data_IF_353739302808
#
_entry.id   IF_353739302808
#
_cell.length_a   1.000
_cell.length_b   1.000
_cell.length_c   1.000
_cell.angle_alpha   90.00
_cell.angle_beta   90.00
_cell.angle_gamma   90.00
#
_symmetry.space_group_name_H-M   'P 1'
#
loop_
_entity.id
_entity.type
_entity.pdbx_description
1 polymer ?
#
# COMPACT_ATOMS: atom_id res chain seq x y z
N UNK A 1 -5.59 -8.27 -26.08
CA UNK A 1 -5.24 -9.20 -24.82
C UNK A 1 -5.69 -8.30 -23.42
N UNK A 2 -6.91 -9.83 -22.79
CA UNK A 2 -7.22 -8.81 -21.89
C UNK A 2 -5.94 -8.84 -20.80
N UNK A 3 -6.19 -7.44 -20.05
CA UNK A 3 -5.40 -7.45 -19.13
C UNK A 3 -5.84 -8.04 -17.85
N UNK A 4 -5.25 -9.02 -17.29
CA UNK A 4 -5.16 -9.50 -15.83
C UNK A 4 -5.58 -8.79 -14.87
N UNK A 5 -6.31 -7.93 -15.08
CA UNK A 5 -6.83 -7.06 -14.02
C UNK A 5 -8.30 -7.96 -13.26
N UNK A 6 -7.63 -7.98 -12.20
CA UNK A 6 -9.43 -8.56 -11.08
C UNK A 6 -10.23 -7.46 -10.59
N UNK A 7 -11.23 -6.47 -11.43
CA UNK A 7 -12.14 -6.02 -10.99
C UNK A 7 -13.19 -7.37 -9.99
N UNK A 8 -12.87 -8.60 -10.01
CA UNK A 8 -13.83 -9.77 -9.29
C UNK A 8 -13.09 -10.95 -9.56
N UNK A 9 -12.38 -11.01 -8.32
CA UNK A 9 -11.91 -12.33 -7.72
C UNK A 9 -12.71 -13.80 -8.14
N UNK A 10 -12.26 -14.65 -9.22
CA UNK A 10 -13.07 -16.14 -9.12
C UNK A 10 -13.30 -16.46 -7.77
N UNK A 11 -14.81 -16.52 -8.12
CA UNK A 11 -15.27 -17.29 -7.30
C UNK A 11 -15.15 -18.47 -6.95
N UNK A 12 -14.94 -19.03 -5.05
CA UNK A 12 -15.74 -20.55 -4.63
C UNK A 12 -16.22 -20.15 -3.71
N UNK A 13 -17.62 -20.53 -3.78
CA UNK A 13 -18.60 -19.97 -2.55
C UNK A 13 -19.45 -18.98 -2.57
N UNK A 14 -20.83 -19.35 -3.31
CA UNK A 14 -21.62 -17.91 -3.66
C UNK A 14 -21.32 -16.20 -2.57
N UNK A 15 -21.24 -17.30 -1.43
CA UNK A 15 -21.05 -15.61 -0.24
C UNK A 15 -20.68 -14.65 -0.64
N UNK A 16 -19.21 -14.80 -1.50
CA UNK A 16 -18.23 -13.68 -1.73
C UNK A 16 -18.49 -12.83 -3.06
N UNK A 17 -19.37 -13.82 -3.68
CA UNK A 17 -19.74 -12.84 -4.94
C UNK A 17 -20.69 -11.54 -5.04
N UNK A 18 -21.75 -12.04 -3.58
CA UNK A 18 -22.74 -10.57 -3.33
C UNK A 18 -21.66 -9.87 -2.51
N UNK A 19 -20.49 -9.85 -2.13
CA UNK A 19 -20.15 -9.45 -0.95
C UNK A 19 -19.17 -8.15 -1.93
N UNK A 20 -18.40 -8.93 -2.94
CA UNK A 20 -17.75 -8.17 -4.33
C UNK A 20 -18.72 -6.96 -4.94
N UNK A 21 -19.67 -7.71 -5.06
CA UNK A 21 -20.80 -7.03 -5.73
C UNK A 21 -21.80 -5.63 -4.93
N UNK A 22 -21.22 -5.98 -3.53
CA UNK A 22 -21.97 -4.88 -2.92
C UNK A 22 -20.81 -3.99 -2.31
N UNK A 23 -19.54 -4.36 -2.83
CA UNK A 23 -18.75 -3.18 -1.92
C UNK A 23 -18.33 -3.47 -0.49
N UNK A 24 -18.64 -4.90 0.00
CA UNK A 24 -18.59 -5.46 1.75
C UNK A 24 -17.63 -6.25 1.81
N UNK A 25 -16.67 -6.32 1.13
CA UNK A 25 -15.39 -7.05 1.23
C UNK A 25 -14.89 -6.53 2.41
N UNK A 26 -15.02 -7.45 3.63
CA UNK A 26 -14.11 -7.58 4.80
C UNK A 26 -13.19 -7.94 4.91
N UNK A 27 -12.40 -9.06 4.20
CA UNK A 27 -11.01 -9.55 4.22
C UNK A 27 -11.26 -10.22 2.94
N UNK A 28 -9.76 -10.40 2.63
CA UNK A 28 -9.17 -11.14 1.04
C UNK A 28 -9.06 -12.63 1.95
N UNK A 29 -9.01 -13.40 0.72
CA UNK A 29 -9.09 -14.86 1.27
C UNK A 29 -7.75 -15.15 0.78
N UNK A 30 -6.84 -16.28 2.01
CA UNK A 30 -5.61 -16.96 1.74
C UNK A 30 -5.27 -17.10 0.45
N UNK A 31 -6.34 -18.13 -0.41
CA UNK A 31 -5.71 -18.38 -2.11
C UNK A 31 -5.89 -17.04 -3.11
N UNK A 32 -5.83 -15.94 -2.57
CA UNK A 32 -5.20 -14.85 -3.62
C UNK A 32 -3.67 -15.01 -3.96
N UNK A 33 -2.83 -15.38 -3.15
CA UNK A 33 -1.75 -15.79 -3.36
C UNK A 33 -1.22 -16.60 -4.71
N UNK A 34 -2.32 -17.83 -4.64
CA UNK A 34 -2.18 -18.64 -5.73
C UNK A 34 -2.67 -17.95 -7.30
N UNK A 35 -2.93 -16.63 -7.15
CA UNK A 35 -2.85 -15.23 -8.51
C UNK A 35 -1.92 -14.86 -9.02
N UNK A 36 -1.18 -15.69 -9.21
CA UNK A 36 0.89 -15.84 -9.33
C UNK A 36 1.27 -15.50 -10.64
N UNK A 37 -0.09 -14.84 -11.59
CA UNK A 37 0.21 -14.28 -12.88
C UNK A 37 -1.00 -12.79 -12.82
N UNK A 38 -1.38 -12.40 -11.68
CA UNK A 38 -1.93 -10.90 -11.52
C UNK A 38 -0.90 -10.01 -11.69
N UNK A 39 -1.56 -8.78 -12.31
CA UNK A 39 -0.58 -7.39 -12.76
C UNK A 39 -1.45 -6.60 -11.74
N UNK A 40 -2.46 -6.48 -11.95
CA UNK A 40 -3.47 -5.51 -11.23
C UNK A 40 -4.46 -5.94 -10.46
N UNK A 41 -4.67 -5.58 -9.12
CA UNK A 41 -5.12 -5.98 -8.18
C UNK A 41 -6.02 -4.59 -7.08
N UNK A 42 -7.25 -4.71 -7.95
CA UNK A 42 -7.74 -3.37 -7.36
C UNK A 42 -9.34 -3.88 -6.22
N UNK A 43 -9.38 -3.20 -5.32
CA UNK A 43 -9.70 -3.69 -4.10
C UNK A 43 -10.42 -2.21 -3.36
N UNK A 44 -10.39 -0.98 -4.24
CA UNK A 44 -11.31 0.05 -3.98
C UNK A 44 -12.31 0.08 -3.57
N UNK A 45 -12.85 1.42 -2.28
CA UNK A 45 -14.38 1.32 -2.00
C UNK A 45 -15.09 0.02 -1.78
N UNK A 46 -13.97 -0.36 -0.40
CA UNK A 46 -14.32 -2.30 -0.18
C UNK A 46 -14.06 -2.03 1.53
N UNK A 47 -14.53 -2.74 2.53
CA UNK A 47 -14.49 -2.74 4.01
C UNK A 47 -13.75 -3.42 4.34
N UNK A 48 -12.20 -3.54 3.77
CA UNK A 48 -11.08 -4.53 4.12
C UNK A 48 -10.56 -3.78 5.53
N UNK A 49 -10.54 -5.01 6.30
CA UNK A 49 -10.00 -4.31 7.68
C UNK A 49 -8.51 -4.50 7.84
N UNK A 50 -8.36 -6.06 6.94
CA UNK A 50 -6.64 -6.19 6.88
C UNK A 50 -6.37 -6.83 5.24
N UNK A 51 -5.13 -6.90 4.94
CA UNK A 51 -4.52 -7.85 3.65
C UNK A 51 -4.08 -9.26 4.80
N UNK A 52 -4.53 -10.59 3.92
CA UNK A 52 -3.53 -11.64 4.60
C UNK A 52 -2.08 -11.66 3.72
N UNK A 53 -1.23 -12.45 4.56
CA UNK A 53 0.02 -12.45 4.04
C UNK A 53 0.33 -12.60 2.99
N UNK A 54 -0.37 -13.98 2.31
CA UNK A 54 -0.27 -14.52 0.91
C UNK A 54 -0.42 -13.19 -0.17
N UNK A 55 -0.49 -12.09 0.73
CA UNK A 55 -0.38 -10.63 -0.55
C UNK A 55 0.84 -11.11 -1.22
N UNK A 56 2.48 -11.41 -0.46
CA UNK A 56 3.21 -11.36 -0.79
C UNK A 56 3.91 -12.33 -1.75
N UNK A 57 2.50 -13.29 -2.59
CA UNK A 57 3.10 -14.09 -3.27
C UNK A 57 2.67 -14.08 -3.96
N UNK A 58 1.97 -12.77 -4.62
CA UNK A 58 2.14 -11.94 -6.06
C UNK A 58 2.94 -11.12 -6.75
N UNK A 59 4.11 -12.49 -6.84
CA UNK A 59 5.24 -11.60 -7.58
C UNK A 59 4.99 -10.83 -8.63
N UNK A 60 3.73 -10.85 -9.87
CA UNK A 60 4.45 -10.35 -10.72
C UNK A 60 3.64 -8.93 -10.77
N UNK A 61 2.60 -8.84 -9.37
CA UNK A 61 2.27 -7.85 -9.34
C UNK A 61 2.57 -6.25 -9.44
N UNK A 62 1.89 -5.68 -10.13
CA UNK A 62 2.23 -4.36 -10.60
C UNK A 62 1.65 -3.10 -10.17
N UNK A 63 0.63 -3.22 -9.71
CA UNK A 63 -0.41 -1.86 -9.22
C UNK A 63 -1.29 -2.88 -8.35
N UNK A 64 -1.68 -2.32 -7.03
CA UNK A 64 -2.30 -2.87 -5.70
C UNK A 64 -3.04 -1.36 -5.62
N UNK A 65 -4.11 -1.50 -5.68
CA UNK A 65 -5.30 -0.14 -5.39
C UNK A 65 -6.07 -1.01 -4.22
N UNK A 66 -5.92 0.12 -2.88
CA UNK A 66 -6.53 -0.64 -2.27
C UNK A 66 -7.16 0.51 -0.91
N UNK A 67 -7.77 2.13 -1.65
CA UNK A 67 -8.30 3.21 -1.74
C UNK A 67 -9.92 3.04 -0.82
N UNK A 68 -10.17 3.78 -0.12
CA UNK A 68 -11.13 3.50 0.88
C UNK A 68 -11.65 2.80 1.27
N UNK A 69 -11.13 2.35 1.73
CA UNK A 69 -11.19 0.92 2.69
C UNK A 69 -10.82 0.77 4.23
N UNK A 70 -10.74 -0.07 5.46
CA UNK A 70 -10.60 0.25 6.91
C UNK A 70 -9.35 -0.08 7.17
N UNK A 71 -8.15 -0.54 6.74
CA UNK A 71 -7.13 -0.73 6.84
C UNK A 71 -6.38 -0.28 7.61
N UNK A 72 -5.99 -0.97 9.42
CA UNK A 72 -5.53 0.05 9.68
C UNK A 72 -3.67 -0.24 10.02
N UNK A 73 -3.61 -1.49 9.25
CA UNK A 73 -1.65 -2.26 8.96
C UNK A 73 -1.60 -2.55 7.49
N UNK A 74 -0.37 -2.28 7.21
CA UNK A 74 -0.17 -3.21 6.03
C UNK A 74 0.15 -4.14 6.61
N UNK A 75 0.52 -5.71 5.87
CA UNK A 75 1.31 -6.62 6.30
C UNK A 75 2.31 -6.41 5.85
N UNK A 76 3.94 -7.42 6.54
CA UNK A 76 4.90 -7.23 6.34
C UNK A 76 5.35 -7.90 5.08
N UNK A 77 4.55 -9.00 4.55
CA UNK A 77 4.41 -9.66 3.45
C UNK A 77 4.00 -8.35 2.45
N UNK A 78 3.75 -6.98 2.30
CA UNK A 78 3.67 -6.49 1.27
C UNK A 78 5.47 -6.39 0.47
N UNK A 79 6.28 -6.04 1.06
CA UNK A 79 7.53 -6.37 0.86
C UNK A 79 8.28 -7.74 -0.21
N UNK A 80 7.43 -8.31 -0.37
CA UNK A 80 7.71 -9.41 -1.18
C UNK A 80 6.97 -8.76 -2.94
N UNK A 81 6.72 -7.93 -2.63
CA UNK A 81 6.04 -7.50 -4.01
C UNK A 81 7.16 -6.68 -4.95
N UNK A 82 7.78 -7.27 -5.56
CA UNK A 82 9.27 -6.81 -5.97
C UNK A 82 8.92 -6.04 -7.50
N UNK A 83 8.24 -6.51 -7.50
CA UNK A 83 7.78 -5.53 -9.25
C UNK A 83 6.28 -4.85 -9.01
N UNK A 84 6.17 -4.36 -7.84
CA UNK A 84 5.10 -3.09 -7.37
C UNK A 84 5.89 -1.83 -7.58
N UNK A 85 4.88 -1.17 -8.62
CA UNK A 85 4.94 0.20 -9.02
C UNK A 85 3.94 1.48 -8.51
N UNK A 86 3.07 0.40 -8.16
CA UNK A 86 1.74 1.30 -7.89
C UNK A 86 1.23 1.15 -6.40
N UNK A 87 1.22 1.73 -5.62
CA UNK A 87 0.82 1.92 -4.39
C UNK A 87 -0.37 2.67 -3.79
N UNK A 88 -1.60 1.99 -3.91
CA UNK A 88 -2.49 3.27 -3.03
C UNK A 88 -3.25 2.49 -2.35
N UNK A 89 -2.94 3.46 -0.80
CA UNK A 89 -3.86 2.69 0.45
C UNK A 89 -3.89 3.98 1.26
N UNK A 90 -4.89 5.10 0.25
CA UNK A 90 -5.03 6.16 0.88
C UNK A 90 -6.56 5.94 1.27
N UNK A 91 -7.09 6.90 2.19
CA UNK A 91 -8.41 6.74 2.51
C UNK A 91 -8.72 5.66 3.34
N UNK A 92 -8.22 4.98 4.56
CA UNK A 92 -7.76 4.07 5.55
C UNK A 92 -7.45 4.62 6.86
N UNK A 93 -7.49 3.64 7.50
CA UNK A 93 -7.51 4.17 9.15
C UNK A 93 -5.84 3.54 9.22
N UNK A 94 -4.63 3.46 8.82
CA UNK A 94 -3.95 3.00 8.81
C UNK A 94 -2.99 3.83 9.90
N UNK A 95 -1.84 3.13 10.96
CA UNK A 95 -1.86 3.80 12.40
C UNK A 95 -0.11 3.92 11.66
N UNK A 96 0.77 2.69 11.08
CA UNK A 96 1.75 2.54 10.74
C UNK A 96 1.97 2.14 9.15
N UNK A 97 3.29 2.45 8.49
CA UNK A 97 3.50 1.61 7.61
C UNK A 97 4.39 0.44 8.17
N UNK A 98 4.97 -0.37 7.04
CA UNK A 98 5.69 -1.54 7.72
C UNK A 98 7.30 -1.37 7.30
N UNK A 99 8.07 -1.50 7.71
CA UNK A 99 9.71 -1.35 7.71
C UNK A 99 9.46 -1.84 5.88
N UNK A 100 9.25 -3.17 5.95
CA UNK A 100 9.35 -4.22 4.83
C UNK A 100 8.81 -3.09 3.47
N UNK A 101 8.69 -2.12 3.58
CA UNK A 101 7.95 -0.63 2.19
C UNK A 101 9.45 -0.61 1.56
N UNK A 102 10.41 -0.02 2.49
CA UNK A 102 11.89 -0.20 1.61
C UNK A 102 12.19 -1.43 0.95
N UNK A 103 11.82 -2.29 0.87
CA UNK A 103 12.30 -3.31 0.05
C UNK A 103 11.63 -2.77 -1.61
N UNK A 104 10.31 -2.20 -1.79
CA UNK A 104 9.68 -2.28 -3.18
C UNK A 104 10.29 -1.41 -3.58
N UNK A 105 11.87 -1.73 -4.00
CA UNK A 105 12.59 -1.22 -5.09
C UNK A 105 12.13 -0.65 -6.62
N UNK A 106 10.97 -0.97 -6.89
CA UNK A 106 10.51 -0.53 -7.94
C UNK A 106 9.24 0.48 -7.93
N UNK A 107 9.02 0.81 -6.34
CA UNK A 107 7.95 1.24 -6.64
C UNK A 107 8.00 3.06 -6.89
N UNK A 108 7.20 3.46 -7.64
CA UNK A 108 7.55 4.48 -8.79
C UNK A 108 6.38 5.53 -7.60
N UNK A 109 5.05 5.32 -7.49
CA UNK A 109 4.03 5.99 -6.93
C UNK A 109 3.63 4.94 -5.72
N UNK A 110 3.18 5.97 -4.98
CA UNK A 110 3.03 5.45 -2.87
C UNK A 110 1.86 6.76 -2.31
N UNK A 111 0.46 6.20 -2.62
CA UNK A 111 -0.21 7.00 -2.17
C UNK A 111 -1.18 6.69 -0.69
N UNK A 112 -1.04 7.50 0.29
CA UNK A 112 -0.91 7.41 2.08
C UNK A 112 -1.86 8.48 1.98
N UNK A 113 -2.50 9.35 1.38
CA UNK A 113 -3.40 10.30 1.76
C UNK A 113 -4.81 9.95 2.63
N UNK A 114 -5.07 11.04 3.36
CA UNK A 114 -6.50 10.44 4.10
C UNK A 114 -6.22 9.25 5.63
N UNK A 115 -5.09 9.07 6.16
CA UNK A 115 -5.02 8.42 7.13
C UNK A 115 -4.97 8.91 8.47
N UNK A 116 -5.93 9.29 8.85
CA UNK A 116 -5.96 9.83 9.78
C UNK A 116 -5.27 9.33 11.61
N UNK A 117 -4.80 8.09 11.60
CA UNK A 117 -4.23 7.36 12.30
C UNK A 117 -2.81 7.85 12.05
N UNK A 118 -2.25 7.70 10.77
CA UNK A 118 -0.85 7.86 10.47
C UNK A 118 0.13 9.02 11.14
N UNK A 119 0.34 8.76 12.14
CA UNK A 119 1.11 9.89 12.89
C UNK A 119 3.03 9.94 12.13
N UNK A 120 3.20 8.37 11.84
CA UNK A 120 4.99 8.59 11.50
C UNK A 120 4.97 7.66 10.42
N UNK A 121 6.21 7.89 9.59
CA UNK A 121 6.49 7.18 8.26
C UNK A 121 7.86 6.09 8.57
N UNK A 122 8.21 4.85 8.26
CA UNK A 122 8.88 4.49 8.38
C UNK A 122 10.43 5.09 7.83
N UNK A 123 11.60 5.09 8.38
CA UNK A 123 13.00 5.10 7.75
C UNK A 123 13.20 4.83 6.53
N UNK A 124 12.81 3.47 6.19
CA UNK A 124 13.01 2.79 5.10
C UNK A 124 12.43 3.02 3.79
N UNK A 125 11.14 4.28 3.72
CA UNK A 125 10.77 4.69 2.48
C UNK A 125 12.11 5.39 1.91
N UNK A 126 12.83 5.94 2.70
CA UNK A 126 13.96 6.66 1.83
C UNK A 126 14.86 5.43 1.37
N UNK A 127 14.59 4.35 1.21
CA UNK A 127 15.14 3.02 0.18
C UNK A 127 14.93 3.02 -1.06
N UNK A 128 13.68 3.53 -1.26
CA UNK A 128 12.64 4.10 -2.05
C UNK A 128 13.60 4.68 -3.33
N UNK A 129 14.36 4.38 -4.63
CA UNK A 129 15.17 5.06 -5.25
C UNK A 129 14.39 5.20 -6.20
N UNK A 130 13.46 4.87 -6.62
CA UNK A 130 12.57 4.65 -7.61
C UNK A 130 11.15 5.62 -7.49
N UNK A 131 10.81 6.11 -6.27
CA UNK A 131 9.81 7.04 -5.91
C UNK A 131 9.88 8.32 -6.42
N UNK A 132 8.79 8.39 -7.25
CA UNK A 132 8.44 10.02 -7.71
C UNK A 132 7.79 10.73 -7.46
N UNK A 133 6.06 9.75 -7.14
CA UNK A 133 5.29 10.54 -6.07
C UNK A 133 4.90 10.04 -4.71
N UNK A 134 4.69 10.55 -4.44
CA UNK A 134 4.26 10.56 -3.02
C UNK A 134 2.96 11.24 -2.52
N UNK A 135 1.79 10.58 -1.91
CA UNK A 135 0.66 11.62 -1.72
C UNK A 135 0.39 11.38 0.18
N UNK A 136 0.48 12.19 0.58
CA UNK A 136 0.44 12.08 2.17
C UNK A 136 -0.71 13.43 3.01
N UNK A 137 -1.33 13.87 2.49
CA UNK A 137 -2.39 15.10 2.26
C UNK A 137 -3.29 14.21 3.64
N UNK A 138 -3.72 14.94 4.46
CA UNK A 138 -4.60 14.76 5.76
C UNK A 138 -4.03 13.15 6.56
N UNK A 139 -2.39 13.50 6.40
CA UNK A 139 -2.33 12.32 7.47
C UNK A 139 -1.39 13.29 8.62
N UNK A 140 -1.42 13.25 9.57
CA UNK A 140 -1.01 13.56 11.01
C UNK A 140 0.37 13.48 11.40
N UNK A 141 1.38 13.73 10.69
CA UNK A 141 2.53 13.33 10.89
C UNK A 141 3.75 14.37 11.77
N UNK A 142 3.15 13.98 13.05
CA UNK A 142 3.68 14.77 14.26
C UNK A 142 5.12 14.80 14.47
N UNK A 143 5.94 14.00 13.43
CA UNK A 143 7.03 13.36 13.83
C UNK A 143 7.79 14.56 12.84
N UNK A 144 7.09 14.78 11.48
CA UNK A 144 7.81 15.59 11.08
C UNK A 144 7.15 17.18 10.62
N UNK A 145 8.30 18.29 10.77
CA UNK A 145 8.14 19.47 10.34
C UNK A 145 6.68 19.98 9.85
N UNK A 146 6.03 20.57 9.88
CA UNK A 146 4.63 21.13 9.13
C UNK A 146 5.67 21.64 7.41
N UNK A 147 6.58 22.35 7.67
CA UNK A 147 6.74 22.81 6.56
C UNK A 147 7.79 22.11 5.26
N UNK A 148 8.18 20.89 6.01
CA UNK A 148 8.70 19.70 5.15
C UNK A 148 7.15 18.71 4.31
N UNK A 149 6.26 18.73 5.10
CA UNK A 149 5.42 18.18 4.92
C UNK A 149 4.62 18.99 3.67
N UNK A 150 4.62 20.04 4.01
CA UNK A 150 3.65 20.94 2.63
C UNK A 150 4.37 21.20 1.85
N UNK A 151 6.45 21.20 2.50
CA UNK A 151 7.53 21.18 0.94
C UNK A 151 7.09 19.64 -0.04
N UNK A 152 6.38 18.95 -0.16
CA UNK A 152 5.65 18.18 -0.43
C UNK A 152 6.93 16.64 -0.27
N UNK A 153 7.00 15.66 -0.96
CA UNK A 153 7.37 13.96 -0.44
C UNK A 153 8.87 14.00 -0.59
N UNK A 154 9.54 15.08 -1.69
CA UNK A 154 10.86 15.30 -1.93
C UNK A 154 11.71 15.85 -0.34
N UNK A 155 11.18 16.38 0.09
CA UNK A 155 11.39 17.31 1.03
C UNK A 155 11.44 16.06 2.75
N UNK A 156 10.26 15.44 2.53
CA UNK A 156 9.95 14.02 3.74
C UNK A 156 10.69 13.12 3.44
N UNK A 157 10.87 12.90 2.38
CA UNK A 157 11.85 11.66 1.74
C UNK A 157 13.48 11.73 2.27
N UNK A 158 13.87 12.94 2.36
CA UNK A 158 15.11 13.81 2.28
C UNK A 158 15.42 14.05 3.86
N UNK A 159 13.99 14.28 4.56
CA UNK A 159 13.77 14.63 6.23
C UNK A 159 14.43 13.33 6.56
N UNK A 160 13.56 12.57 6.14
CA UNK A 160 13.52 10.52 6.50
C UNK A 160 14.93 9.88 6.57
N UNK A 161 15.68 10.24 5.50
CA UNK A 161 17.36 10.31 4.87
C UNK A 161 17.80 10.82 5.99
N UNK A 162 17.82 11.77 6.50
CA UNK A 162 18.34 12.87 7.06
C UNK A 162 18.40 12.58 8.68
N UNK A 163 17.02 11.64 9.03
CA UNK A 163 16.83 11.24 10.54
C UNK A 163 17.33 9.90 10.46
N UNK A 164 16.93 8.94 9.69
CA UNK A 164 16.52 7.13 10.16
C UNK A 164 18.49 7.09 9.49
N UNK A 165 18.75 5.86 10.27
CA UNK A 165 19.82 5.13 10.28
C UNK A 165 20.56 5.11 9.14
N UNK A 166 20.20 5.53 8.26
CA UNK A 166 20.66 5.50 6.70
C UNK A 166 22.14 6.47 6.55
N UNK A 167 22.03 7.51 7.18
CA UNK A 167 22.90 8.62 6.97
C UNK A 167 24.24 8.26 6.25
N UNK A 168 25.11 7.10 6.39
CA UNK A 168 26.42 6.56 6.10
C UNK A 168 26.10 5.90 4.54
N UNK A 169 25.04 5.47 3.67
CA UNK A 169 25.22 4.67 2.92
C UNK A 169 25.60 5.76 1.48
#
# INVERSE_FOLDING_TARGET
>A
MKENQLSSLPLDIGTWANMVDNNLLKRLPQFIGNLRKLRVLDLEENKLDCLPNDIGYLSTLQKLIIQSNQLTCLPRAIGRLSNLTFLNVGENNLNSLPEEIGTLENLETLLINDNPSLHHLPFELALLNSLQIMGIENCPLSQIPPDIVNGGPSLVIQFLKMKGPYRSM
#
